data_IF_425144497619
#
_entry.id   IF_425144497619
#
_cell.length_a   1.000
_cell.length_b   1.000
_cell.length_c   1.000
_cell.angle_alpha   90.00
_cell.angle_beta   90.00
_cell.angle_gamma   90.00
#
_symmetry.space_group_name_H-M   'P 1'
#
loop_
_entity.id
_entity.type
_entity.pdbx_description
1 polymer ?
#
# COMPACT_ATOMS: atom_id res chain seq x y z
N UNK A 1 -2.53 10.62 24.59
CA UNK A 1 -1.41 10.60 23.83
C UNK A 1 -0.51 11.84 23.93
N UNK A 2 0.57 11.96 24.21
CA UNK A 2 1.82 13.03 24.26
C UNK A 2 2.58 13.52 22.77
N UNK A 3 2.39 14.88 22.53
CA UNK A 3 3.19 15.08 21.32
C UNK A 3 4.61 14.45 20.98
N UNK A 4 5.18 13.76 22.14
CA UNK A 4 6.57 12.58 21.49
C UNK A 4 6.15 11.36 21.24
N UNK A 5 4.82 11.01 20.87
CA UNK A 5 4.09 9.78 20.85
C UNK A 5 4.07 9.53 19.07
N UNK A 6 4.68 8.40 18.64
CA UNK A 6 4.19 8.42 17.10
C UNK A 6 3.05 8.10 17.05
N UNK A 7 2.75 6.35 17.80
CA UNK A 7 1.89 5.58 17.87
C UNK A 7 1.45 5.08 18.96
N UNK A 8 0.42 5.00 19.59
CA UNK A 8 -0.14 4.28 20.42
C UNK A 8 -0.80 3.20 19.97
N UNK A 9 -0.54 1.99 20.79
CA UNK A 9 -1.60 0.72 20.32
C UNK A 9 -2.85 1.19 21.52
N UNK A 10 -3.84 0.99 21.34
CA UNK A 10 -5.22 1.01 22.15
C UNK A 10 -5.05 0.10 23.27
N UNK A 11 -4.48 -1.37 22.69
CA UNK A 11 -4.78 -2.60 23.23
C UNK A 11 -6.10 -2.92 23.35
N UNK A 12 -6.97 -2.53 22.12
CA UNK A 12 -8.49 -2.79 21.43
C UNK A 12 -8.58 -3.91 20.14
N UNK A 13 -9.31 -4.89 20.13
CA UNK A 13 -9.42 -5.84 18.94
C UNK A 13 -10.31 -5.32 18.47
N UNK A 14 -10.51 -4.88 16.96
CA UNK A 14 -11.90 -4.65 16.17
C UNK A 14 -12.45 -5.33 15.69
N UNK A 15 -13.60 -5.65 15.30
CA UNK A 15 -13.83 -7.11 14.14
C UNK A 15 -14.71 -6.21 13.10
N UNK A 16 -14.36 -7.06 11.48
CA UNK A 16 -14.78 -6.45 10.47
C UNK A 16 -16.34 -6.49 10.80
N UNK A 17 -16.45 -4.92 10.95
CA UNK A 17 -17.97 -4.66 10.59
C UNK A 17 -18.51 -3.65 11.54
N UNK A 18 -17.42 -3.50 12.34
CA UNK A 18 -17.62 -2.32 13.85
C UNK A 18 -17.71 -1.08 13.02
N UNK A 19 -18.54 -0.08 14.08
CA UNK A 19 -18.24 1.20 14.42
C UNK A 19 -17.10 1.42 15.20
N UNK A 20 -16.48 2.51 14.69
CA UNK A 20 -15.25 3.15 16.12
C UNK A 20 -15.37 4.27 15.93
N UNK A 21 -15.95 4.59 16.93
CA UNK A 21 -16.14 6.08 17.24
C UNK A 21 -15.17 6.72 18.27
N UNK A 22 -14.30 7.78 17.35
CA UNK A 22 -13.20 8.43 18.15
C UNK A 22 -13.47 9.59 18.06
N UNK A 23 -13.27 10.52 19.21
CA UNK A 23 -13.18 12.13 19.70
C UNK A 23 -11.84 11.84 20.12
N UNK A 24 -11.16 13.60 19.80
CA UNK A 24 -10.10 13.77 20.61
C UNK A 24 -10.48 14.98 20.45
N UNK A 25 -9.66 15.66 22.05
CA UNK A 25 -9.76 17.10 22.52
C UNK A 25 -7.89 17.53 23.23
N UNK A 26 -7.50 18.26 23.10
CA UNK A 26 -6.33 18.67 23.58
C UNK A 26 -5.50 20.20 22.51
N UNK A 27 -4.02 19.82 22.62
CA UNK A 27 -3.26 20.86 21.66
C UNK A 27 -1.89 20.59 21.43
N UNK A 28 -1.30 20.32 20.12
CA UNK A 28 -0.10 20.40 19.91
C UNK A 28 0.44 21.41 20.02
N UNK A 29 1.67 21.60 20.15
CA UNK A 29 2.81 22.99 19.46
C UNK A 29 3.96 22.32 19.11
N UNK A 30 4.18 22.88 17.30
CA UNK A 30 5.75 22.39 16.92
C UNK A 30 6.29 23.59 17.23
N UNK A 31 7.46 23.16 16.96
CA UNK A 31 8.27 24.57 17.26
C UNK A 31 8.12 25.68 15.88
N UNK A 32 8.24 25.06 14.96
CA UNK A 32 7.86 26.23 13.92
C UNK A 32 6.56 26.88 13.87
N UNK A 33 6.22 26.40 14.47
CA UNK A 33 4.05 26.54 14.17
C UNK A 33 3.95 28.01 15.46
N UNK A 34 3.34 28.97 14.47
CA UNK A 34 2.83 30.12 15.32
C UNK A 34 2.02 30.15 16.36
N UNK A 35 0.92 29.08 16.11
CA UNK A 35 -0.48 28.71 16.69
C UNK A 35 -0.67 27.07 17.39
N UNK A 36 -0.91 26.97 18.28
CA UNK A 36 -1.01 25.92 18.42
C UNK A 36 -2.30 24.79 17.90
N UNK A 37 -1.91 23.66 17.50
CA UNK A 37 -3.26 22.86 16.76
C UNK A 37 -4.04 21.75 17.78
N UNK A 38 -5.31 21.96 17.20
CA UNK A 38 -6.04 21.02 17.56
C UNK A 38 -6.00 19.45 16.61
N UNK A 39 -6.39 18.52 17.35
CA UNK A 39 -6.61 16.81 17.10
C UNK A 39 -6.58 16.85 15.25
N UNK A 40 -7.65 17.74 14.81
CA UNK A 40 -7.65 18.06 13.14
C UNK A 40 -6.13 18.38 12.39
N UNK A 41 -5.17 18.90 13.06
CA UNK A 41 -3.99 19.35 12.62
C UNK A 41 -3.60 20.50 12.83
N UNK A 42 -2.57 21.02 11.57
CA UNK A 42 -1.97 22.23 10.79
C UNK A 42 -2.63 22.04 9.53
N UNK A 43 -3.16 23.01 8.83
CA UNK A 43 -3.16 22.55 7.35
C UNK A 43 -2.17 22.58 6.44
N UNK A 44 -2.38 22.11 5.88
CA UNK A 44 -1.25 21.28 4.66
C UNK A 44 -0.62 22.29 4.11
N UNK A 45 0.81 22.97 4.11
CA UNK A 45 1.45 23.81 3.94
C UNK A 45 2.68 23.29 2.50
N UNK A 46 3.36 24.07 2.31
CA UNK A 46 4.78 23.64 0.96
C UNK A 46 5.75 22.62 1.91
N UNK A 47 6.03 23.68 3.35
CA UNK A 47 6.66 22.97 3.56
C UNK A 47 6.36 21.32 4.26
N UNK A 48 5.30 20.90 4.20
CA UNK A 48 4.58 19.47 4.06
C UNK A 48 4.91 18.41 2.86
N UNK A 49 5.06 19.07 2.00
CA UNK A 49 5.46 18.27 0.56
C UNK A 49 6.86 17.80 0.41
N UNK A 50 7.63 18.21 1.71
CA UNK A 50 9.46 17.40 1.64
C UNK A 50 8.77 16.55 3.02
N UNK A 51 8.12 16.72 3.83
CA UNK A 51 7.79 16.05 5.37
C UNK A 51 6.77 14.57 4.43
N UNK A 52 7.91 13.38 5.01
CA UNK A 52 7.29 12.22 4.89
C UNK A 52 6.51 11.64 6.33
N UNK A 53 5.26 12.25 6.24
CA UNK A 53 4.35 11.81 6.72
C UNK A 53 3.28 10.46 6.80
N UNK A 54 3.19 9.88 8.05
CA UNK A 54 2.42 8.53 7.99
C UNK A 54 1.17 8.43 7.36
N UNK A 55 0.52 9.73 6.89
CA UNK A 55 -0.79 10.04 6.93
C UNK A 55 -0.35 11.41 5.66
N UNK A 56 -0.01 11.10 4.42
CA UNK A 56 0.08 12.22 3.35
C UNK A 56 -1.33 13.17 2.88
N UNK A 57 -2.37 12.43 2.93
CA UNK A 57 -3.80 13.86 3.25
C UNK A 57 -3.72 14.05 4.15
N UNK A 58 -3.67 13.65 5.22
CA UNK A 58 -4.09 15.02 6.64
C UNK A 58 -2.35 15.75 6.48
N UNK A 59 -2.77 17.13 7.25
CA UNK A 59 -1.53 17.72 7.80
C UNK A 59 -0.39 17.23 9.12
N UNK A 60 0.74 18.31 9.26
CA UNK A 60 1.17 17.78 10.60
C UNK A 60 0.53 17.63 12.06
N UNK A 61 0.59 17.20 12.58
CA UNK A 61 -0.35 16.73 13.77
C UNK A 61 -1.38 16.37 14.08
N UNK A 62 -2.14 16.11 13.11
CA UNK A 62 -3.54 15.37 12.87
C UNK A 62 -3.46 14.21 13.60
N UNK A 63 -4.39 14.01 14.38
CA UNK A 63 -4.62 12.41 15.05
C UNK A 63 -5.06 11.56 13.97
N UNK A 64 -4.63 10.39 14.02
CA UNK A 64 -4.70 9.27 12.79
C UNK A 64 -4.81 7.79 13.30
N UNK A 65 -5.47 6.75 12.65
CA UNK A 65 -5.88 5.80 13.47
C UNK A 65 -5.31 4.63 12.24
N UNK A 66 -5.02 3.59 13.06
CA UNK A 66 -4.95 2.20 11.80
C UNK A 66 -5.53 0.94 12.48
N UNK A 67 -6.47 0.10 11.74
CA UNK A 67 -6.68 -0.99 12.26
C UNK A 67 -6.17 -2.44 11.34
N UNK A 68 -5.65 -3.07 12.02
CA UNK A 68 -4.77 -4.40 11.46
C UNK A 68 -3.53 -4.11 11.99
N UNK A 69 -2.82 -4.59 10.54
CA UNK A 69 -1.42 -5.05 10.97
C UNK A 69 -0.22 -3.42 10.49
N UNK A 70 0.50 -3.44 11.34
CA UNK A 70 1.27 -1.97 11.43
C UNK A 70 2.14 -2.01 9.54
N UNK A 71 2.41 -2.96 8.75
CA UNK A 71 3.42 -3.13 7.84
C UNK A 71 2.21 -2.98 6.44
N UNK A 72 1.28 -3.45 6.90
CA UNK A 72 0.10 -3.50 5.76
C UNK A 72 -1.57 -3.10 5.29
N UNK A 73 -1.61 -2.62 6.68
CA UNK A 73 -3.22 -1.59 7.43
C UNK A 73 -2.42 -0.03 6.80
N UNK A 74 -3.15 0.27 6.06
CA UNK A 74 -3.62 1.83 5.76
C UNK A 74 -3.82 2.91 6.89
N UNK A 75 -3.51 3.87 7.13
CA UNK A 75 -3.74 5.00 8.10
C UNK A 75 -5.40 5.79 7.97
N UNK A 76 -5.51 6.30 8.43
CA UNK A 76 -6.89 7.25 8.05
C UNK A 76 -6.91 7.93 9.07
N UNK A 77 -7.23 9.00 8.52
CA UNK A 77 -7.07 10.47 9.36
C UNK A 77 -8.46 10.64 10.44
N UNK A 78 -8.14 10.62 11.60
CA UNK A 78 -9.41 10.75 12.94
C UNK A 78 -9.75 12.17 13.11
N UNK A 79 -8.82 13.25 13.26
CA UNK A 79 -8.83 14.46 13.19
C UNK A 79 -9.77 14.80 14.93
N UNK A 80 -10.63 15.39 15.13
CA UNK A 80 -11.07 16.04 16.41
C UNK A 80 -12.46 14.87 16.45
N UNK A 81 -13.15 14.44 15.17
CA UNK A 81 -13.83 13.34 15.29
C UNK A 81 -13.98 12.55 13.77
N UNK A 82 -14.32 11.06 14.26
CA UNK A 82 -14.20 10.33 13.62
C UNK A 82 -15.29 9.38 13.73
N UNK A 83 -16.38 8.39 12.37
CA UNK A 83 -16.94 7.25 12.88
C UNK A 83 -16.10 6.37 12.17
N UNK A 84 -15.27 5.29 11.73
CA UNK A 84 -15.11 4.63 10.77
C UNK A 84 -15.75 3.04 10.93
N UNK A 85 -15.86 2.64 9.71
CA UNK A 85 -16.49 1.38 10.24
C UNK A 85 -14.91 0.48 9.44
N UNK A 86 -15.04 -0.38 10.52
CA UNK A 86 -13.76 -1.84 9.98
C UNK A 86 -14.16 -2.45 9.07
N UNK A 87 -13.38 -2.35 8.08
CA UNK A 87 -12.84 -3.28 6.90
C UNK A 87 -12.84 -4.54 6.87
N UNK A 88 -11.82 -4.77 7.90
CA UNK A 88 -11.40 -5.86 8.37
C UNK A 88 -11.02 -6.40 10.05
N UNK A 89 -10.63 -7.08 10.93
CA UNK A 89 -10.68 -7.59 12.00
C UNK A 89 -9.49 -7.36 12.57
N UNK A 90 -8.85 -6.54 13.18
CA UNK A 90 -7.44 -5.91 13.60
C UNK A 90 -7.80 -5.42 14.96
N UNK A 91 -6.01 -4.97 15.31
CA UNK A 91 -5.61 -4.57 16.22
C UNK A 91 -5.99 -2.78 16.10
N UNK A 92 -6.49 -2.28 17.04
CA UNK A 92 -6.81 -0.89 16.74
C UNK A 92 -5.69 0.17 17.19
N UNK A 93 -4.61 0.74 16.58
CA UNK A 93 -3.79 2.14 16.73
C UNK A 93 -4.00 3.24 16.39
N UNK A 94 -3.78 4.51 17.76
CA UNK A 94 -3.75 6.05 16.93
C UNK A 94 -2.36 6.02 17.44
N UNK A 95 -2.46 7.60 16.23
CA UNK A 95 -1.12 8.16 16.48
C UNK A 95 -1.21 9.86 15.95
N UNK A 96 -0.35 10.18 15.78
CA UNK A 96 -0.16 11.85 15.58
C UNK A 96 0.58 11.65 14.07
N UNK A 97 0.22 12.52 13.03
CA UNK A 97 0.54 12.72 11.85
C UNK A 97 1.53 13.08 11.23
N UNK A 98 3.19 12.58 12.38
CA UNK A 98 4.23 13.15 12.28
C UNK A 98 5.26 12.71 11.89
N UNK A 99 6.75 12.95 11.77
CA UNK A 99 8.11 12.40 11.72
C UNK A 99 8.60 12.00 13.27
N UNK A 100 9.58 11.02 13.69
CA UNK A 100 10.08 10.79 14.70
C UNK A 100 11.13 12.28 15.40
N UNK A 101 11.35 12.97 14.23
CA UNK A 101 12.48 14.47 14.04
C UNK A 101 11.63 15.74 14.31
N UNK A 102 10.68 15.32 14.08
CA UNK A 102 9.44 16.63 14.03
C UNK A 102 8.42 16.30 14.79
N UNK A 103 8.60 16.64 16.36
CA UNK A 103 7.04 15.99 17.44
C UNK A 103 6.85 17.44 17.80
N UNK A 104 5.28 17.37 17.89
CA UNK A 104 4.79 18.52 18.91
C UNK A 104 4.75 18.60 20.57
N UNK A 105 5.31 19.64 21.21
CA UNK A 105 4.67 19.59 22.58
C UNK A 105 3.32 19.81 22.75
N UNK A 106 2.79 18.61 23.36
CA UNK A 106 1.82 18.99 24.33
C UNK A 106 0.61 17.54 24.20
N UNK A 107 -0.33 17.75 24.19
CA UNK A 107 -1.27 16.70 24.44
C UNK A 107 -2.49 16.17 23.60
N UNK A 108 -2.78 14.98 23.23
CA UNK A 108 -4.22 14.73 22.86
C UNK A 108 -5.20 14.21 24.23
N UNK A 109 -6.11 14.07 24.18
CA UNK A 109 -7.54 13.47 25.18
C UNK A 109 -7.94 12.39 24.01
N UNK A 110 -7.69 11.31 24.05
CA UNK A 110 -8.20 10.19 22.96
C UNK A 110 -9.47 9.38 23.60
N UNK A 111 -10.57 9.45 22.92
CA UNK A 111 -11.63 8.49 23.75
C UNK A 111 -12.28 7.93 22.70
N UNK A 112 -12.34 6.31 22.57
CA UNK A 112 -12.50 5.40 21.37
C UNK A 112 -13.82 4.76 22.29
N UNK A 113 -14.90 4.55 21.24
CA UNK A 113 -15.76 4.08 21.55
C UNK A 113 -16.06 2.47 20.21
N UNK A 114 -16.50 1.33 20.71
CA UNK A 114 -16.78 0.36 19.61
C UNK A 114 -18.43 0.24 19.63
N UNK A 115 -18.80 0.08 18.32
CA UNK A 115 -20.23 -0.22 18.56
C UNK A 115 -20.16 -1.49 17.32
N UNK A 116 -21.32 -2.35 17.76
CA UNK A 116 -21.62 -3.91 16.99
C UNK A 116 -22.10 -3.22 15.46
N UNK A 117 -22.30 -3.94 14.57
CA UNK A 117 -22.94 -3.60 13.14
C UNK A 117 -24.09 -3.49 13.18
N UNK A 118 -24.35 -2.46 12.22
CA UNK A 118 -25.96 -2.38 12.20
C UNK A 118 -26.46 -3.68 11.23
N UNK A 119 -27.38 -4.26 12.33
CA UNK A 119 -28.11 -5.61 11.15
C UNK A 119 -27.09 -6.96 11.08
N UNK A 120 -26.09 -6.79 12.05
CA UNK A 120 -25.53 -8.38 12.34
C UNK A 120 -24.71 -9.15 11.89
N UNK A 121 -24.64 -8.89 10.40
CA UNK A 121 -23.68 -9.18 9.31
C UNK A 121 -22.41 -8.81 9.35
N UNK A 122 -21.59 -9.83 10.20
CA UNK A 122 -20.37 -9.95 10.33
C UNK A 122 -19.76 -9.96 8.03
N UNK A 123 -18.87 -8.69 8.15
CA UNK A 123 -18.13 -8.65 6.69
C UNK A 123 -17.19 -10.09 6.97
N UNK A 124 -17.26 -10.47 5.76
CA UNK A 124 -16.46 -11.39 4.53
C UNK A 124 -15.06 -11.25 5.44
N UNK A 125 -14.76 -11.60 6.15
CA UNK A 125 -12.74 -11.84 5.87
C UNK A 125 -12.66 -12.85 5.06
N UNK A 126 -11.34 -12.56 4.00
CA UNK A 126 -11.08 -13.33 2.82
C UNK A 126 -10.77 -14.82 3.85
N UNK A 127 -10.99 -15.59 3.00
CA UNK A 127 -10.96 -17.23 3.43
C UNK A 127 -9.79 -17.64 2.90
N UNK A 128 -8.54 -17.85 3.40
CA UNK A 128 -7.65 -19.08 2.75
C UNK A 128 -8.10 -20.43 2.33
N UNK A 129 -8.30 -20.52 1.29
CA UNK A 129 -8.37 -21.65 0.48
C UNK A 129 -7.40 -22.97 0.28
N UNK A 130 -7.36 -24.00 -0.01
CA UNK A 130 -6.29 -24.78 -0.42
C UNK A 130 -5.98 -24.69 -1.97
N UNK A 131 -7.46 -24.78 -2.52
CA UNK A 131 -7.99 -24.78 -4.31
C UNK A 131 -9.31 -23.98 -4.43
N UNK A 132 -9.16 -23.20 -5.54
CA UNK A 132 -10.24 -22.81 -6.41
C UNK A 132 -10.50 -23.67 -7.81
N UNK A 133 -11.86 -23.67 -8.08
CA UNK A 133 -12.51 -24.21 -9.31
C UNK A 133 -11.92 -23.59 -10.25
N UNK A 134 -11.14 -24.29 -11.15
CA UNK A 134 -10.59 -24.26 -12.50
C UNK A 134 -9.16 -23.30 -12.20
N UNK A 135 -8.58 -23.26 -11.06
CA UNK A 135 -7.30 -23.08 -10.78
C UNK A 135 -6.54 -24.13 -10.41
N UNK A 136 -6.25 -24.79 -11.40
CA UNK A 136 -5.05 -25.74 -11.55
C UNK A 136 -3.95 -26.40 -11.98
N UNK A 137 -3.02 -27.62 -12.35
CA UNK A 137 -2.23 -27.60 -13.07
C UNK A 137 -2.39 -27.33 -14.54
N UNK A 138 -3.04 -27.59 -15.44
CA UNK A 138 -3.66 -27.49 -16.74
C UNK A 138 -4.19 -26.11 -16.89
N UNK A 139 -4.29 -25.21 -15.75
CA UNK A 139 -4.16 -23.94 -15.93
C UNK A 139 -2.44 -22.89 -16.16
N UNK A 140 -2.39 -23.64 -15.56
CA UNK A 140 -0.76 -23.33 -14.57
C UNK A 140 -0.05 -23.46 -16.36
N UNK A 141 0.09 -24.46 -16.48
CA UNK A 141 0.47 -24.55 -17.86
C UNK A 141 0.78 -23.90 -18.95
N UNK A 142 -0.48 -23.32 -19.21
CA UNK A 142 -0.89 -21.98 -20.21
C UNK A 142 -0.04 -20.76 -19.94
N UNK A 143 0.43 -20.46 -18.45
CA UNK A 143 1.02 -19.43 -18.16
C UNK A 143 2.72 -19.58 -17.98
N UNK A 144 3.00 -18.37 -18.60
CA UNK A 144 4.74 -18.26 -18.85
C UNK A 144 5.14 -18.02 -17.19
N UNK A 145 6.13 -19.29 -16.92
CA UNK A 145 6.69 -19.13 -15.48
C UNK A 145 7.55 -17.66 -15.12
N UNK A 146 7.88 -16.63 -16.35
CA UNK A 146 8.36 -15.74 -16.03
C UNK A 146 8.14 -14.57 -17.69
N UNK A 147 8.14 -13.38 -16.90
CA UNK A 147 7.91 -12.22 -18.02
C UNK A 147 8.97 -12.08 -18.61
N UNK A 148 9.09 -11.69 -19.55
CA UNK A 148 10.28 -10.87 -19.99
C UNK A 148 10.49 -9.58 -20.58
N UNK A 149 11.55 -9.10 -20.81
CA UNK A 149 11.78 -7.55 -22.14
C UNK A 149 11.35 -8.00 -23.08
N UNK A 150 11.12 -6.76 -23.96
CA UNK A 150 11.10 -6.89 -25.50
C UNK A 150 11.66 -7.73 -26.05
N UNK A 151 12.80 -8.34 -26.19
CA UNK A 151 13.77 -8.58 -27.00
C UNK A 151 13.75 -10.25 -26.58
N UNK A 152 12.91 -10.67 -25.64
CA UNK A 152 12.68 -12.01 -25.13
C UNK A 152 13.39 -12.78 -24.04
N UNK A 153 14.69 -11.13 -23.23
CA UNK A 153 15.48 -12.14 -22.21
C UNK A 153 14.36 -12.30 -20.97
N UNK A 154 14.45 -12.91 -20.60
CA UNK A 154 13.92 -13.41 -18.92
C UNK A 154 14.19 -12.14 -17.88
N UNK A 155 12.64 -11.60 -17.46
CA UNK A 155 12.57 -11.01 -16.28
C UNK A 155 11.77 -12.24 -15.03
N UNK A 156 11.18 -11.02 -14.12
CA UNK A 156 10.55 -11.55 -13.00
C UNK A 156 9.87 -12.49 -13.19
N UNK A 157 10.05 -13.48 -11.85
CA UNK A 157 9.07 -14.36 -11.63
C UNK A 157 7.18 -14.59 -11.78
N UNK A 158 6.46 -14.87 -12.45
CA UNK A 158 4.82 -14.84 -12.37
C UNK A 158 5.14 -15.83 -10.82
N UNK A 159 3.95 -14.77 -9.65
CA UNK A 159 4.06 -15.45 -8.60
C UNK A 159 2.37 -15.29 -8.12
N UNK A 160 1.84 -14.60 -8.22
CA UNK A 160 0.48 -14.41 -8.40
C UNK A 160 -0.64 -14.01 -9.35
N UNK A 161 -1.77 -14.76 -8.93
CA UNK A 161 -2.97 -14.37 -9.76
C UNK A 161 -4.31 -13.73 -9.19
N UNK A 162 -5.16 -12.94 -10.21
CA UNK A 162 -6.35 -12.44 -9.39
C UNK A 162 -7.03 -12.94 -10.21
N UNK A 163 -8.33 -13.36 -10.15
CA UNK A 163 -9.48 -14.02 -10.46
C UNK A 163 -11.16 -12.58 -9.85
N UNK A 164 -11.17 -11.59 -11.17
CA UNK A 164 -12.31 -10.72 -10.80
C UNK A 164 -12.07 -9.97 -12.29
N UNK A 165 -13.17 -8.74 -11.60
CA UNK A 165 -13.31 -8.05 -13.27
C UNK A 165 -12.03 -6.94 -12.87
N UNK A 166 -11.62 -6.06 -13.82
CA UNK A 166 -11.15 -5.09 -13.64
C UNK A 166 -11.21 -4.02 -13.04
N UNK A 167 -12.25 -3.45 -13.02
CA UNK A 167 -12.81 -2.47 -11.80
C UNK A 167 -12.56 -2.93 -10.07
N UNK A 168 -12.77 -3.79 -10.09
CA UNK A 168 -13.03 -5.03 -9.04
C UNK A 168 -10.94 -4.97 -8.26
N UNK A 169 -10.19 -5.26 -9.27
CA UNK A 169 -8.77 -5.68 -9.28
C UNK A 169 -8.43 -3.81 -9.19
N UNK A 170 -8.64 -3.15 -9.65
CA UNK A 170 -8.02 -1.57 -9.09
C UNK A 170 -9.02 -1.02 -8.42
N UNK A 171 -10.13 -1.54 -7.76
CA UNK A 171 -10.72 -0.80 -6.49
C UNK A 171 -10.24 -1.03 -5.58
N UNK A 172 -9.09 -2.75 -5.52
CA UNK A 172 -8.69 -3.41 -4.53
C UNK A 172 -7.54 -2.46 -4.15
N UNK A 173 -6.63 -2.60 -5.11
CA UNK A 173 -5.61 -2.57 -5.37
C UNK A 173 -5.08 -0.43 -4.57
N UNK A 174 -5.95 -0.04 -5.12
CA UNK A 174 -5.90 1.78 -4.95
C UNK A 174 -6.70 1.35 -3.43
N UNK A 175 -7.79 0.68 -2.97
CA UNK A 175 -7.74 0.91 -1.52
C UNK A 175 -6.92 0.19 -0.67
N UNK A 176 -5.88 -0.85 -0.92
CA UNK A 176 -4.97 -0.79 -0.38
C UNK A 176 -3.97 0.07 -0.32
N UNK A 177 -3.86 0.69 -1.38
CA UNK A 177 -2.49 2.46 -0.71
C UNK A 177 -2.04 1.80 -1.93
N UNK A 178 -2.22 1.02 -2.97
CA UNK A 178 -0.74 1.11 -4.16
C UNK A 178 -1.53 2.00 -5.28
N UNK A 179 -0.23 2.43 -5.54
CA UNK A 179 -0.37 3.75 -6.93
C UNK A 179 -0.30 3.25 -8.07
N UNK A 180 -1.12 3.51 -9.39
CA UNK A 180 -0.79 3.19 -10.60
C UNK A 180 0.25 3.96 -10.95
N UNK A 181 1.08 3.10 -11.50
CA UNK A 181 3.18 3.84 -12.30
C UNK A 181 2.31 3.24 -13.66
N UNK A 182 2.67 4.45 -14.65
CA UNK A 182 2.86 4.57 -16.07
C UNK A 182 3.80 3.93 -16.73
N UNK A 183 3.46 2.95 -17.54
CA UNK A 183 4.82 2.10 -17.59
C UNK A 183 5.74 2.77 -19.35
N UNK A 184 4.67 4.10 -19.73
CA UNK A 184 5.96 4.93 -20.60
C UNK A 184 6.34 5.68 -20.39
N UNK A 185 7.76 6.18 -19.54
CA UNK A 185 8.69 7.04 -20.14
C UNK A 185 10.02 6.43 -20.44
N UNK A 186 10.42 6.65 -21.85
CA UNK A 186 11.20 6.37 -22.58
C UNK A 186 12.63 6.61 -21.51
N UNK A 187 13.38 4.93 -21.69
CA UNK A 187 14.18 4.84 -20.74
C UNK A 187 15.68 6.18 -20.23
N UNK A 188 15.44 6.80 -20.95
CA UNK A 188 16.63 8.13 -21.44
C UNK A 188 16.70 9.01 -20.15
N UNK A 189 15.45 9.12 -19.77
CA UNK A 189 15.21 10.32 -18.41
C UNK A 189 15.27 9.80 -16.86
N UNK A 190 15.16 8.33 -16.49
CA UNK A 190 15.35 7.86 -15.63
C UNK A 190 16.93 8.21 -15.02
N UNK A 191 18.34 7.82 -15.79
CA UNK A 191 19.42 7.89 -15.46
C UNK A 191 19.84 9.30 -14.47
N UNK A 192 19.30 10.11 -14.54
CA UNK A 192 20.04 11.45 -13.98
C UNK A 192 19.08 12.17 -12.52
N UNK A 193 17.45 11.45 -12.28
CA UNK A 193 16.95 12.18 -11.99
C UNK A 193 16.48 10.94 -9.88
N UNK A 194 16.93 9.96 -10.69
CA UNK A 194 16.45 8.66 -9.31
C UNK A 194 17.72 9.47 -8.34
N UNK A 195 18.94 9.88 -8.02
CA UNK A 195 19.47 10.56 -7.26
C UNK A 195 18.81 11.96 -6.14
N UNK A 196 18.33 12.90 -6.69
CA UNK A 196 17.52 13.61 -6.25
C UNK A 196 15.77 13.80 -6.12
N UNK A 197 14.66 12.48 -6.49
CA UNK A 197 13.40 12.61 -6.29
C UNK A 197 13.08 12.73 -4.98
N UNK A 198 12.06 13.20 -4.40
CA UNK A 198 11.26 12.90 -2.96
C UNK A 198 10.58 11.70 -3.11
N UNK A 199 9.91 10.71 -2.51
CA UNK A 199 9.31 9.40 -1.98
C UNK A 199 8.42 9.22 -2.73
N UNK A 200 7.54 10.71 -3.05
CA UNK A 200 6.24 10.79 -4.14
C UNK A 200 6.20 10.62 -5.17
N UNK A 201 7.29 11.27 -5.87
CA UNK A 201 8.13 11.07 -7.63
C UNK A 201 8.61 9.78 -7.50
N UNK A 202 9.07 9.04 -6.25
CA UNK A 202 9.80 7.99 -6.49
C UNK A 202 8.68 6.63 -6.76
N UNK A 203 7.58 6.89 -6.01
CA UNK A 203 6.46 6.18 -5.91
C UNK A 203 5.88 5.89 -7.39
N UNK A 204 5.94 7.19 -7.95
CA UNK A 204 5.21 7.12 -9.28
C UNK A 204 6.05 7.42 -10.56
N UNK A 205 7.34 6.50 -10.06
CA UNK A 205 8.36 6.66 -11.57
C UNK A 205 7.98 5.71 -12.05
N UNK A 206 8.36 5.76 -13.56
CA UNK A 206 7.82 4.65 -14.12
C UNK A 206 8.26 3.59 -14.55
N UNK A 207 7.59 2.30 -14.82
CA UNK A 207 8.32 1.41 -14.90
C UNK A 207 8.61 0.65 -16.07
N UNK A 208 9.62 -0.21 -16.50
CA UNK A 208 10.30 -0.76 -17.84
C UNK A 208 8.86 -2.06 -18.28
N UNK A 209 8.53 -1.79 -19.47
CA UNK A 209 7.69 -2.64 -19.68
C UNK A 209 8.24 -3.69 -19.91
N UNK A 210 7.47 -4.53 -19.57
CA UNK A 210 7.34 -6.29 -19.54
C UNK A 210 6.64 -6.73 -20.18
N UNK A 211 7.11 -7.87 -20.55
CA UNK A 211 5.79 -8.77 -21.47
C UNK A 211 5.50 -10.13 -20.84
N UNK A 212 4.44 -10.73 -21.08
CA UNK A 212 3.68 -11.81 -20.71
C UNK A 212 2.54 -12.24 -22.07
N UNK A 213 2.71 -12.91 -22.36
CA UNK A 213 1.59 -13.41 -23.35
C UNK A 213 1.77 -12.83 -24.89
N UNK A 214 3.27 -12.39 -25.38
CA UNK A 214 3.41 -11.62 -26.02
C UNK A 214 3.32 -9.88 -26.07
N UNK A 215 2.41 -9.79 -25.25
CA UNK A 215 2.27 -8.14 -25.25
C UNK A 215 2.30 -7.47 -23.85
N UNK A 216 2.79 -6.42 -23.74
CA UNK A 216 2.87 -5.33 -22.57
C UNK A 216 1.82 -5.43 -21.10
N UNK A 217 2.51 -5.26 -20.25
CA UNK A 217 1.51 -5.37 -18.94
C UNK A 217 0.49 -4.38 -19.20
N UNK A 218 -0.82 -4.97 -18.39
CA UNK A 218 -1.94 -3.74 -18.19
C UNK A 218 -2.13 -2.85 -17.30
N UNK A 219 -0.87 -3.21 -16.19
CA UNK A 219 -0.79 -2.45 -15.14
C UNK A 219 0.37 -2.15 -14.56
N UNK A 220 1.23 -1.41 -13.97
CA UNK A 220 2.39 -1.29 -12.78
C UNK A 220 0.95 -0.76 -11.61
N UNK A 221 1.78 -1.15 -10.24
CA UNK A 221 1.48 -0.64 -8.97
C UNK A 221 2.49 -0.44 -8.34
N UNK A 222 3.04 0.34 -7.44
CA UNK A 222 3.78 0.62 -6.07
C UNK A 222 3.33 1.20 -5.37
N UNK A 223 3.87 0.94 -4.14
CA UNK A 223 3.46 0.74 -2.76
C UNK A 223 4.87 1.53 -1.65
N UNK A 224 4.58 2.54 -1.07
CA UNK A 224 5.45 3.04 -0.25
C UNK A 224 5.48 2.07 1.13
N UNK A 225 6.88 1.67 1.34
CA UNK A 225 7.19 1.32 2.60
C UNK A 225 6.84 2.02 3.77
N UNK A 226 6.27 2.02 4.68
CA UNK A 226 6.07 3.22 6.13
C UNK A 226 7.46 3.63 6.69
N UNK A 227 8.41 3.01 6.97
CA UNK A 227 9.54 2.67 7.37
C UNK A 227 10.70 2.87 6.89
N UNK A 228 11.15 2.71 5.45
CA UNK A 228 11.98 3.24 5.09
C UNK A 228 12.48 4.29 4.46
N UNK A 229 13.55 4.80 4.95
CA UNK A 229 14.87 5.90 4.52
C UNK A 229 15.53 6.04 3.21
N UNK A 230 15.46 4.55 2.60
CA UNK A 230 15.97 4.12 1.83
C UNK A 230 14.94 3.85 0.60
N UNK A 231 15.93 4.35 -0.69
CA UNK A 231 14.55 4.53 -1.85
C UNK A 231 14.13 2.63 -1.94
N UNK A 232 13.64 1.72 -1.21
CA UNK A 232 12.74 0.87 -1.60
C UNK A 232 11.11 1.17 -1.94
N UNK A 233 10.43 0.16 -2.73
CA UNK A 233 9.45 0.31 -3.14
C UNK A 233 8.82 -1.25 -3.67
N UNK A 234 7.57 -1.34 -2.96
CA UNK A 234 6.82 -2.49 -3.37
C UNK A 234 6.25 -2.45 -4.60
N UNK A 235 6.93 -3.50 -5.91
CA UNK A 235 5.93 -3.23 -7.19
C UNK A 235 5.82 -4.31 -7.69
N UNK A 236 4.60 -3.87 -8.51
CA UNK A 236 4.39 -5.20 -9.17
C UNK A 236 3.58 -5.23 -10.50
N UNK A 237 3.54 -6.18 -11.82
CA UNK A 237 3.04 -5.84 -12.81
C UNK A 237 1.89 -6.79 -13.17
N UNK A 238 0.85 -6.82 -14.10
CA UNK A 238 -0.17 -7.42 -14.26
C UNK A 238 -0.61 -7.71 -15.99
N UNK A 239 -0.89 -8.71 -16.42
CA UNK A 239 -1.38 -8.68 -17.41
C UNK A 239 -2.70 -9.56 -17.32
N UNK A 240 -3.86 -8.77 -17.91
CA UNK A 240 -4.92 -9.91 -18.38
C UNK A 240 -4.69 -11.12 -19.10
N UNK A 241 -5.09 -12.44 -18.45
CA UNK A 241 -4.52 -13.29 -19.36
C UNK A 241 -5.62 -13.49 -20.42
N UNK A 242 -5.30 -13.80 -21.50
CA UNK A 242 -5.93 -14.08 -22.96
C UNK A 242 -6.93 -15.34 -23.02
N UNK A 243 -7.36 -16.07 -21.76
CA UNK A 243 -8.46 -17.36 -21.82
C UNK A 243 -9.11 -16.46 -19.71
N UNK A 244 -10.20 -17.26 -19.63
CA UNK A 244 -11.02 -17.14 -18.57
C UNK A 244 -10.94 -18.51 -17.55
N UNK A 245 -11.18 -18.06 -16.34
CA UNK A 245 -11.72 -19.52 -15.73
C UNK A 245 -13.16 -19.38 -14.86
N UNK A 246 -13.69 -19.99 -15.48
CA UNK A 246 -15.41 -20.41 -15.32
C UNK A 246 -16.06 -19.24 -15.56
N UNK A 247 -15.51 -18.43 -16.79
CA UNK A 247 -16.48 -16.65 -17.25
C UNK A 247 -15.73 -15.96 -15.81
N UNK A 248 -15.06 -15.98 -15.37
CA UNK A 248 -14.29 -14.70 -14.74
C UNK A 248 -13.10 -14.73 -15.60
N UNK A 249 -12.41 -12.99 -15.69
CA UNK A 249 -11.19 -12.64 -15.74
C UNK A 249 -10.41 -13.06 -14.99
N UNK A 250 -9.01 -13.67 -15.75
CA UNK A 250 -7.82 -13.71 -14.84
C UNK A 250 -6.82 -12.92 -14.72
N UNK A 251 -6.32 -12.67 -13.82
CA UNK A 251 -5.11 -11.62 -14.26
C UNK A 251 -3.76 -12.26 -13.22
N UNK A 252 -3.04 -12.04 -14.36
CA UNK A 252 -1.50 -12.64 -13.86
C UNK A 252 -0.45 -11.68 -13.19
N UNK A 253 0.25 -12.09 -12.25
CA UNK A 253 0.76 -11.21 -11.88
C UNK A 253 2.10 -11.53 -11.10
N UNK A 254 3.34 -10.42 -11.52
CA UNK A 254 4.58 -10.43 -10.94
C UNK A 254 4.92 -9.22 -10.25
N UNK A 255 5.44 -9.50 -8.94
CA UNK A 255 5.68 -9.04 -7.76
C UNK A 255 6.94 -9.03 -7.37
N UNK A 256 7.45 -8.00 -7.30
CA UNK A 256 9.20 -8.23 -6.58
C UNK A 256 9.01 -7.01 -5.70
N UNK A 257 10.17 -7.09 -4.91
CA UNK A 257 10.47 -6.30 -3.78
C UNK A 257 12.24 -5.28 -4.44
N UNK A 258 11.77 -3.89 -4.82
CA UNK A 258 13.50 -3.32 -4.70
C UNK A 258 14.02 -3.10 -3.03
N UNK A 259 15.18 -3.59 -3.49
CA UNK A 259 15.93 -3.50 -1.96
C UNK A 259 17.11 -2.48 -2.45
N UNK A 260 17.29 -2.01 -3.45
CA UNK A 260 17.80 -0.74 -4.53
C UNK A 260 18.53 -0.52 -5.61
N UNK A 261 19.59 -0.40 -6.11
CA UNK A 261 19.99 -0.22 -7.42
C UNK A 261 21.47 -1.05 -7.59
N UNK A 262 21.06 -1.70 -8.44
CA UNK A 262 22.53 -2.40 -9.21
C UNK A 262 22.72 -2.04 -10.70
N UNK A 263 23.87 -2.12 -11.34
CA UNK A 263 24.11 -2.02 -12.92
C UNK A 263 23.51 -3.33 -13.05
N UNK A 264 22.90 -2.57 -14.08
CA UNK A 264 22.29 -3.86 -14.91
C UNK A 264 23.45 -4.75 -15.93
N UNK A 265 24.02 -5.66 -15.77
CA UNK A 265 24.98 -6.40 -16.20
C UNK A 265 24.40 -6.83 -17.79
N UNK A 266 23.64 -6.62 -19.31
CA UNK A 266 23.26 -6.28 -19.97
C UNK A 266 23.70 -4.99 -20.57
N UNK A 267 23.30 -4.58 -20.35
CA UNK A 267 23.56 -2.79 -20.88
C UNK A 267 24.17 -1.72 -20.13
N UNK A 268 24.54 -1.93 -18.78
CA UNK A 268 25.51 -1.13 -18.20
C UNK A 268 24.86 -0.19 -17.56
N UNK A 269 23.57 0.09 -17.65
CA UNK A 269 22.35 1.20 -17.10
C UNK A 269 21.91 0.31 -15.93
N UNK A 270 21.47 1.42 -15.54
CA UNK A 270 20.82 1.27 -13.40
C UNK A 270 19.97 0.71 -13.68
N UNK A 271 19.72 -0.26 -12.82
CA UNK A 271 18.30 -1.32 -12.65
C UNK A 271 17.93 -1.59 -11.22
N UNK A 272 16.60 -1.53 -10.98
CA UNK A 272 16.75 -1.97 -9.49
C UNK A 272 17.38 -3.32 -8.83
N UNK A 273 17.91 -2.91 -7.58
CA UNK A 273 18.12 -4.71 -7.10
C UNK A 273 17.02 -5.49 -6.59
N UNK A 274 16.37 -6.65 -6.85
CA UNK A 274 15.54 -7.23 -6.72
C UNK A 274 15.89 -8.19 -5.40
N UNK A 275 14.89 -8.46 -4.41
CA UNK A 275 15.26 -9.57 -3.39
C UNK A 275 14.38 -10.74 -4.10
N UNK A 276 15.65 -11.37 -3.87
CA UNK A 276 15.79 -12.59 -4.65
C UNK A 276 14.41 -13.75 -4.00
N UNK A 277 13.78 -13.36 -2.36
CA UNK A 277 12.64 -13.82 -2.02
C UNK A 277 11.35 -13.54 -2.76
N UNK A 278 11.16 -13.88 -3.83
CA UNK A 278 9.57 -13.92 -4.27
C UNK A 278 8.58 -14.08 -3.46
N UNK A 279 8.61 -15.18 -2.54
CA UNK A 279 8.14 -15.36 -2.16
C UNK A 279 7.24 -14.51 -0.69
N UNK A 280 8.04 -13.69 -0.21
CA UNK A 280 7.62 -12.63 0.45
C UNK A 280 7.35 -11.29 0.04
N UNK A 281 7.06 -10.98 -1.03
CA UNK A 281 6.60 -10.23 -1.95
C UNK A 281 5.25 -10.70 -2.32
N UNK A 282 5.21 -11.34 -2.61
CA UNK A 282 3.82 -12.47 -2.89
C UNK A 282 2.77 -12.27 -1.56
N UNK A 283 3.49 -12.60 -0.74
CA UNK A 283 2.61 -12.52 0.75
C UNK A 283 2.20 -11.26 1.18
N UNK A 284 3.43 -10.35 0.98
CA UNK A 284 3.33 -8.64 1.22
C UNK A 284 1.79 -8.72 0.37
N UNK A 285 1.58 -8.34 -1.37
CA UNK A 285 0.73 -8.13 -1.97
C UNK A 285 -0.61 -9.25 -1.48
N UNK A 286 -0.64 -10.09 -1.01
CA UNK A 286 -1.80 -11.06 -0.39
C UNK A 286 -2.28 -10.36 0.92
N UNK A 287 -1.20 -9.92 1.86
CA UNK A 287 -1.64 -9.23 3.07
C UNK A 287 -2.39 -7.99 2.77
N UNK A 288 -1.43 -7.17 1.93
CA UNK A 288 -2.30 -5.70 1.68
C UNK A 288 -3.71 -5.56 1.50
N UNK A 289 -3.40 -6.50 0.08
CA UNK A 289 -5.21 -6.70 -0.54
C UNK A 289 -6.05 -7.49 0.57
N UNK A 290 -5.51 -7.81 1.33
CA UNK A 290 -6.64 -8.73 2.35
C UNK A 290 -7.17 -7.83 3.76
N UNK A 291 -6.33 -6.73 3.76
CA UNK A 291 -6.10 -5.55 4.76
C UNK A 291 -7.77 -4.98 4.10
N UNK A 292 -7.76 -4.69 2.69
CA UNK A 292 -9.06 -3.53 2.39
C UNK A 292 -10.48 -4.17 2.91
N UNK A 293 -10.48 -5.71 3.25
CA UNK A 293 -11.81 -6.73 3.58
C UNK A 293 -12.54 -6.56 2.24
N UNK A 294 -11.98 -6.39 0.68
CA UNK A 294 -12.64 -6.51 -0.72
C UNK A 294 -12.05 -8.11 -1.13
N UNK A 295 -11.40 -8.60 -0.94
CA UNK A 295 -11.29 -10.10 -1.14
C UNK A 295 -11.77 -11.36 -0.37
N UNK A 296 -12.40 -12.48 -1.14
CA UNK A 296 -12.90 -13.45 -0.51
C UNK A 296 -12.34 -14.86 -0.32
N UNK A 297 -11.28 -15.09 -0.91
CA UNK A 297 -10.91 -16.48 -1.34
C UNK A 297 -9.05 -16.15 -1.82
#
# INVERSE_FOLDING_TARGET
MTGEDSWIDTSMDIQAGEHVLITATGKLRYADAKDDNGPDGLPRGFSDLLRVLPFNEAGRGTLIGRIGDKDTAQPFAIGSHRNVLAPVSGRLSVGINQTTNDTGEGAYAVRIEVYSPEGGTARVVARQVSSLPGIDNNLFSKIPRRISDKEGHAGDMVNFLILGSEATMQHVFTTAGWVRVDADVKETVLHGLIGSLSKESYLTMPMSQLFLFGRPQDYGWARAEPISVVRSRNHLRIWKAPFQVNGKTLWIGAATHDIGFERDQRNNGITHKIDPDIDLERDYVEKTLSSTGLITE
#
